data_IF_759105998571
#
_entry.id   IF_759105998571
#
_cell.length_a   1.000
_cell.length_b   1.000
_cell.length_c   1.000
_cell.angle_alpha   90.00
_cell.angle_beta   90.00
_cell.angle_gamma   90.00
#
_symmetry.space_group_name_H-M   'P 1'
#
loop_
_entity.id
_entity.type
_entity.pdbx_description
1 polymer ?
#
# COMPACT_ATOMS: atom_id res chain seq x y z
N UNK A 1 39.46 -5.84 -25.34
CA UNK A 1 38.64 -6.21 -24.97
C UNK A 1 37.33 -5.45 -25.12
N UNK A 2 36.53 -6.08 -26.05
CA UNK A 2 34.77 -5.81 -26.33
C UNK A 2 34.08 -5.02 -24.89
N UNK A 3 33.47 -4.03 -24.96
CA UNK A 3 32.52 -3.70 -23.24
C UNK A 3 31.85 -4.33 -23.57
N UNK A 4 31.49 -5.37 -22.29
CA UNK A 4 30.38 -6.46 -21.79
C UNK A 4 28.91 -5.26 -21.70
N UNK A 5 28.29 -6.16 -23.27
CA UNK A 5 26.99 -5.33 -23.40
C UNK A 5 26.17 -5.66 -22.23
N UNK A 6 25.92 -6.37 -20.92
CA UNK A 6 25.38 -6.30 -19.47
C UNK A 6 25.81 -6.32 -18.93
N UNK A 7 25.66 -5.07 -17.85
CA UNK A 7 26.92 -5.04 -16.60
C UNK A 7 25.78 -4.42 -15.32
N UNK A 8 26.58 -4.47 -13.77
CA UNK A 8 25.35 -4.48 -12.58
C UNK A 8 24.66 -3.30 -12.77
N UNK A 9 23.17 -3.41 -12.24
CA UNK A 9 22.40 -2.29 -12.53
C UNK A 9 22.82 -1.15 -11.36
N UNK A 10 23.65 0.14 -11.83
CA UNK A 10 23.73 1.15 -10.86
C UNK A 10 22.81 2.07 -10.73
N UNK A 11 21.74 2.89 -11.61
CA UNK A 11 20.62 3.44 -11.88
C UNK A 11 19.19 2.80 -11.93
N UNK A 12 18.22 3.81 -11.43
CA UNK A 12 16.79 3.53 -11.82
C UNK A 12 16.82 3.33 -13.57
N UNK A 13 16.65 3.97 -14.05
CA UNK A 13 17.02 3.98 -15.75
C UNK A 13 17.35 2.60 -16.49
N UNK A 14 18.80 2.29 -15.86
CA UNK A 14 18.89 0.68 -15.74
C UNK A 14 18.39 -0.55 -15.90
N UNK A 15 17.73 -0.46 -14.64
CA UNK A 15 16.80 -0.95 -13.80
C UNK A 15 15.65 -1.45 -14.69
N UNK A 16 14.89 -0.14 -15.35
CA UNK A 16 13.66 -0.59 -16.12
C UNK A 16 13.96 -0.90 -17.19
N UNK A 17 15.00 -0.37 -18.18
CA UNK A 17 15.30 -1.10 -19.45
C UNK A 17 15.66 -2.38 -19.32
N UNK A 18 16.47 -2.71 -18.28
CA UNK A 18 16.51 -4.41 -17.86
C UNK A 18 15.22 -5.37 -17.87
N UNK A 19 13.94 -4.71 -17.11
CA UNK A 19 12.64 -5.08 -16.98
C UNK A 19 12.63 -5.37 -17.88
N UNK A 20 12.24 -4.25 -18.75
CA UNK A 20 11.26 -4.13 -19.87
C UNK A 20 12.09 -5.24 -21.17
N UNK A 21 13.28 -5.27 -20.71
CA UNK A 21 13.52 -6.54 -21.61
C UNK A 21 14.01 -7.74 -21.18
N UNK A 22 13.76 -8.01 -20.02
CA UNK A 22 13.18 -9.12 -19.56
C UNK A 22 11.56 -9.58 -19.72
N UNK A 23 11.06 -8.57 -19.70
CA UNK A 23 9.77 -8.62 -20.11
C UNK A 23 9.12 -9.23 -21.70
N UNK A 24 10.09 -8.46 -22.70
CA UNK A 24 10.09 -9.26 -24.36
C UNK A 24 10.59 -9.96 -24.12
N UNK A 25 11.47 -10.79 -23.58
CA UNK A 25 12.23 -12.08 -23.92
C UNK A 25 11.20 -13.54 -23.28
N UNK A 26 10.66 -12.75 -22.18
CA UNK A 26 9.62 -13.61 -21.50
C UNK A 26 8.45 -14.01 -22.30
N UNK A 27 7.95 -13.66 -23.02
CA UNK A 27 7.17 -13.43 -24.08
C UNK A 27 7.28 -14.31 -25.22
N UNK A 28 8.50 -14.48 -25.47
CA UNK A 28 8.76 -15.10 -26.69
C UNK A 28 8.41 -16.48 -26.67
N UNK A 29 7.55 -17.43 -27.69
CA UNK A 29 7.61 -18.58 -27.74
C UNK A 29 8.66 -19.61 -27.81
N UNK A 30 9.50 -19.09 -28.79
CA UNK A 30 10.70 -19.66 -28.89
C UNK A 30 11.57 -19.26 -28.25
N UNK A 31 12.24 -19.56 -27.29
CA UNK A 31 13.87 -18.81 -26.57
C UNK A 31 15.06 -19.69 -27.10
N UNK A 32 15.97 -19.25 -28.06
CA UNK A 32 16.95 -19.72 -28.26
C UNK A 32 18.11 -20.19 -26.80
N UNK A 33 18.84 -20.79 -26.41
CA UNK A 33 19.75 -21.44 -25.53
C UNK A 33 20.21 -19.66 -24.99
N UNK A 34 21.21 -18.74 -26.22
CA UNK A 34 21.55 -17.64 -25.27
C UNK A 34 20.84 -16.60 -25.18
N UNK A 35 19.37 -17.02 -25.50
CA UNK A 35 18.36 -15.62 -24.93
C UNK A 35 17.63 -16.29 -23.88
N UNK A 36 17.62 -17.92 -23.62
CA UNK A 36 17.60 -18.24 -21.68
C UNK A 36 18.72 -17.68 -20.73
N UNK A 37 19.73 -18.01 -21.34
CA UNK A 37 21.25 -17.45 -20.14
C UNK A 37 21.03 -16.37 -19.92
N UNK A 38 20.65 -15.18 -21.29
CA UNK A 38 20.62 -13.96 -21.24
C UNK A 38 19.31 -13.20 -19.96
N UNK A 39 17.52 -14.13 -20.17
CA UNK A 39 16.85 -13.99 -19.24
C UNK A 39 17.18 -14.05 -17.69
N UNK A 40 18.16 -15.49 -17.98
CA UNK A 40 18.46 -15.55 -16.16
C UNK A 40 19.99 -14.50 -15.68
N UNK A 41 20.51 -14.51 -16.68
CA UNK A 41 21.25 -13.04 -16.33
C UNK A 41 20.67 -11.87 -15.82
N UNK A 42 19.67 -11.49 -16.68
CA UNK A 42 18.38 -10.37 -16.08
C UNK A 42 18.42 -10.81 -15.03
N UNK A 43 17.68 -11.65 -15.28
CA UNK A 43 17.03 -11.63 -13.26
C UNK A 43 17.72 -11.89 -12.19
N UNK A 44 18.99 -12.04 -12.43
CA UNK A 44 19.83 -11.97 -11.25
C UNK A 44 20.36 -10.51 -10.76
N UNK A 45 20.53 -10.07 -11.93
CA UNK A 45 21.37 -8.26 -12.32
C UNK A 45 20.06 -7.50 -11.23
N UNK A 46 18.60 -7.77 -11.46
CA UNK A 46 16.93 -7.51 -11.61
C UNK A 46 17.30 -7.28 -9.67
N UNK A 47 17.27 -8.41 -9.45
CA UNK A 47 17.47 -9.09 -8.17
C UNK A 47 18.52 -8.61 -7.56
N UNK A 48 19.31 -8.18 -7.74
CA UNK A 48 20.68 -7.79 -6.92
C UNK A 48 20.38 -6.39 -6.40
N UNK A 49 20.04 -5.67 -7.59
CA UNK A 49 19.36 -4.84 -7.58
C UNK A 49 17.83 -3.58 -6.87
N UNK A 50 16.98 -5.02 -6.99
CA UNK A 50 15.62 -4.85 -5.83
C UNK A 50 16.55 -4.79 -4.26
N UNK A 51 17.44 -6.09 -3.75
CA UNK A 51 17.35 -5.92 -2.76
C UNK A 51 18.79 -4.98 -2.25
N UNK A 52 19.32 -4.29 -2.78
CA UNK A 52 20.06 -3.37 -2.85
C UNK A 52 19.16 -1.66 -2.50
N UNK A 53 18.38 -1.65 -3.40
CA UNK A 53 17.68 -0.78 -2.94
C UNK A 53 16.15 -0.90 -3.07
N UNK A 54 15.72 -1.65 -2.28
CA UNK A 54 14.02 -2.02 -1.38
C UNK A 54 14.08 -0.73 -0.53
N UNK A 55 13.92 -0.07 -0.85
CA UNK A 55 13.11 1.14 0.25
C UNK A 55 11.62 0.35 0.48
N UNK A 56 11.53 -0.91 0.79
CA UNK A 56 10.30 -1.66 1.06
C UNK A 56 10.20 -1.31 2.93
N UNK A 57 9.76 0.14 3.10
CA UNK A 57 9.57 0.01 4.37
C UNK A 57 8.23 -1.16 4.24
N UNK A 58 8.66 -2.05 5.53
CA UNK A 58 7.89 -3.15 6.00
C UNK A 58 6.15 -2.58 5.79
N UNK A 59 4.98 -3.17 5.11
CA UNK A 59 4.25 -2.13 5.33
C UNK A 59 3.26 -2.12 6.12
N UNK A 60 2.93 -1.20 6.43
CA UNK A 60 1.91 -0.31 7.78
C UNK A 60 1.06 -1.84 7.97
N UNK A 61 1.09 -2.49 8.99
CA UNK A 61 -0.51 -3.28 9.23
C UNK A 61 -1.97 -3.25 8.71
N UNK A 62 -1.66 -1.67 9.60
CA UNK A 62 -3.18 -1.08 9.03
C UNK A 62 -3.22 -0.77 7.61
N UNK A 63 -2.30 -0.26 7.21
CA UNK A 63 -2.78 0.13 5.78
C UNK A 63 -2.78 -1.26 4.87
N UNK A 64 -2.21 -3.06 4.92
CA UNK A 64 -2.35 -3.83 4.84
C UNK A 64 -3.45 -4.18 4.90
N UNK A 65 -3.84 -3.84 6.17
CA UNK A 65 -6.06 -4.37 6.37
C UNK A 65 -6.83 -3.39 5.38
N UNK A 66 -6.36 -1.65 5.44
CA UNK A 66 -7.08 -2.00 4.04
C UNK A 66 -7.12 -2.12 2.20
N UNK A 67 -6.14 -2.33 2.32
CA UNK A 67 -5.95 -2.79 1.02
C UNK A 67 -6.47 -4.37 0.94
N UNK A 68 -6.69 -5.40 1.59
CA UNK A 68 -7.44 -6.35 1.77
C UNK A 68 -8.83 -6.18 2.11
N UNK A 69 -9.66 -5.45 2.16
CA UNK A 69 -11.12 -4.29 2.82
C UNK A 69 -11.11 -3.98 1.05
N UNK A 70 -10.05 -3.27 0.57
CA UNK A 70 -10.57 -2.47 -0.92
C UNK A 70 -10.39 -3.97 -1.70
N UNK A 71 -9.66 -4.71 -1.97
CA UNK A 71 -9.20 -6.35 -3.02
C UNK A 71 -10.78 -6.80 -2.66
N UNK A 72 -11.48 -7.28 -1.56
CA UNK A 72 -12.71 -8.10 -1.62
C UNK A 72 -13.58 -7.04 -1.70
N UNK A 73 -13.36 -5.49 -1.85
CA UNK A 73 -14.82 -4.82 -1.61
C UNK A 73 -15.45 -5.16 0.03
N UNK A 74 -14.77 -4.91 1.08
CA UNK A 74 -15.09 -5.55 1.84
C UNK A 74 -15.76 -4.11 3.00
N UNK A 75 -16.53 -3.84 3.60
CA UNK A 75 -16.76 -2.88 4.57
C UNK A 75 -16.00 -2.73 6.01
N UNK A 76 -16.05 -2.22 6.25
CA UNK A 76 -15.67 -2.36 8.53
C UNK A 76 -16.53 -3.13 8.92
N UNK A 77 -18.09 -3.08 8.63
CA UNK A 77 -18.65 -3.74 9.28
C UNK A 77 -18.58 -5.62 8.86
N UNK A 78 -18.40 -5.85 7.31
CA UNK A 78 -18.21 -6.97 7.36
C UNK A 78 -16.92 -7.18 7.60
N UNK A 79 -15.38 -6.70 7.83
CA UNK A 79 -14.35 -7.25 8.31
C UNK A 79 -14.45 -7.65 9.89
N UNK A 80 -15.66 -6.94 10.45
CA UNK A 80 -15.71 -7.46 12.11
C UNK A 80 -16.67 -8.37 12.27
N UNK A 81 -17.95 -8.24 11.30
CA UNK A 81 -18.13 -10.16 11.46
C UNK A 81 -17.22 -10.74 11.01
N UNK A 82 -16.45 -10.86 10.18
CA UNK A 82 -15.77 -11.97 9.95
C UNK A 82 -14.61 -12.23 10.81
N UNK A 83 -14.11 -10.93 11.63
CA UNK A 83 -13.54 -11.54 12.64
C UNK A 83 -14.15 -12.00 13.83
N UNK A 84 -15.71 -11.81 13.90
CA UNK A 84 -16.22 -12.02 15.26
C UNK A 84 -15.85 -10.62 16.47
N UNK A 85 -15.58 -9.54 15.83
CA UNK A 85 -15.44 -8.12 16.74
C UNK A 85 -16.51 -7.31 16.36
N UNK A 86 -16.56 -6.30 17.48
CA UNK A 86 -17.29 -5.50 17.41
C UNK A 86 -16.71 -4.17 16.04
N UNK A 87 -17.44 -3.64 15.37
CA UNK A 87 -17.11 -2.32 14.33
C UNK A 87 -16.47 -1.50 14.78
N UNK A 88 -17.14 -1.21 16.00
CA UNK A 88 -16.24 -0.03 17.01
C UNK A 88 -14.52 -0.20 17.07
N UNK A 89 -14.28 -1.49 17.42
CA UNK A 89 -12.55 -2.08 17.39
C UNK A 89 -12.22 -2.17 15.65
N UNK A 90 -12.86 -2.31 15.29
CA UNK A 90 -12.29 -2.27 13.66
C UNK A 90 -12.00 -1.02 13.03
N UNK A 91 -12.90 -0.01 13.59
CA UNK A 91 -12.66 1.30 13.46
C UNK A 91 -11.63 1.96 13.84
N UNK A 92 -11.73 1.74 15.39
CA UNK A 92 -10.32 2.34 16.07
C UNK A 92 -8.89 1.56 15.64
N UNK A 93 -8.73 0.15 15.33
CA UNK A 93 -7.39 -0.25 14.45
C UNK A 93 -7.49 0.58 13.27
N UNK A 94 -8.40 0.64 12.60
CA UNK A 94 -8.04 1.49 10.99
C UNK A 94 -8.01 3.08 11.34
N UNK A 95 -8.56 3.63 12.46
CA UNK A 95 -7.98 4.82 12.98
C UNK A 95 -6.70 4.80 13.88
N UNK A 96 -6.01 4.05 14.01
CA UNK A 96 -4.20 3.86 14.64
C UNK A 96 -4.65 3.91 15.85
N UNK A 97 -6.02 3.74 16.84
CA UNK A 97 -6.24 4.22 18.05
C UNK A 97 -5.98 2.91 18.71
N UNK A 98 -5.49 1.51 18.39
CA UNK A 98 -5.51 0.31 18.96
C UNK A 98 -4.37 -0.73 18.31
N UNK A 99 -3.91 -1.07 18.60
CA UNK A 99 -3.01 -2.21 18.26
C UNK A 99 -4.02 -3.27 17.40
N UNK A 100 -3.46 -4.21 16.84
CA UNK A 100 -4.15 -5.54 16.56
C UNK A 100 -4.47 -6.61 17.94
N UNK A 101 -4.91 -7.37 18.24
CA UNK A 101 -4.87 -8.56 19.08
C UNK A 101 -4.40 -9.75 18.38
N UNK A 102 -4.07 -10.72 18.92
CA UNK A 102 -3.01 -11.83 18.72
C UNK A 102 -4.42 -13.11 17.79
N UNK A 103 -5.64 -12.62 18.40
CA UNK A 103 -6.63 -13.50 18.01
C UNK A 103 -7.13 -12.90 16.56
N UNK A 104 -7.27 -11.75 16.01
CA UNK A 104 -7.54 -11.18 15.31
C UNK A 104 -6.90 -11.33 14.08
N UNK A 105 -5.11 -11.34 14.35
CA UNK A 105 -3.79 -11.58 14.10
C UNK A 105 -4.00 -13.26 13.02
N UNK A 106 -4.37 -14.22 14.07
CA UNK A 106 -4.71 -15.29 13.74
C UNK A 106 -5.62 -15.67 12.60
N UNK A 107 -6.93 -15.26 12.86
CA UNK A 107 -8.30 -14.90 11.61
C UNK A 107 -7.82 -14.15 10.84
N UNK A 108 -7.38 -12.87 10.87
CA UNK A 108 -6.50 -12.62 9.53
C UNK A 108 -5.97 -13.35 8.69
N UNK A 109 -4.95 -14.05 8.80
CA UNK A 109 -3.33 -15.36 8.33
C UNK A 109 -4.38 -15.94 7.59
N UNK A 110 -5.28 -16.46 8.51
CA UNK A 110 -5.86 -17.63 8.43
C UNK A 110 -7.10 -17.97 7.23
N UNK A 111 -7.92 -16.76 7.28
CA UNK A 111 -8.58 -16.12 5.98
C UNK A 111 -7.93 -15.40 4.71
N UNK A 112 -6.72 -14.71 4.98
CA UNK A 112 -6.11 -14.12 3.59
C UNK A 112 -4.82 -14.94 3.38
N UNK A 113 -4.11 -15.90 3.93
CA UNK A 113 -3.92 -16.93 3.76
C UNK A 113 -2.21 -16.44 3.65
N UNK A 114 -2.00 -15.76 4.70
CA UNK A 114 -0.94 -14.98 4.53
C UNK A 114 -0.01 -14.67 6.09
N UNK A 115 0.95 -14.71 6.25
CA UNK A 115 2.25 -14.89 7.08
C UNK A 115 1.61 -14.21 8.74
N UNK A 116 1.49 -14.13 8.97
CA UNK A 116 1.27 -13.70 10.53
C UNK A 116 2.07 -12.40 10.89
N UNK A 117 3.35 -12.86 10.70
CA UNK A 117 4.08 -11.65 10.47
C UNK A 117 3.96 -9.86 9.76
N UNK A 118 3.17 -10.17 8.95
CA UNK A 118 2.35 -8.90 8.07
C UNK A 118 1.30 -8.54 9.09
N UNK A 119 0.45 -9.01 10.07
CA UNK A 119 0.33 -7.99 11.48
C UNK A 119 0.85 -7.95 12.57
N UNK A 120 1.97 -8.48 12.55
CA UNK A 120 2.55 -8.29 13.90
C UNK A 120 3.75 -7.67 14.28
N UNK A 121 4.04 -6.39 13.41
CA UNK A 121 4.66 -5.31 13.37
C UNK A 121 4.33 -4.05 14.42
N UNK A 122 4.98 -3.54 14.89
CA UNK A 122 4.83 -2.13 15.96
C UNK A 122 4.89 -1.16 14.64
N UNK A 123 3.18 -0.20 15.15
CA UNK A 123 2.69 1.15 14.63
C UNK A 123 2.72 1.95 15.50
N UNK A 124 2.91 2.95 15.20
CA UNK A 124 2.50 4.37 16.22
C UNK A 124 1.00 4.31 16.15
N UNK A 125 0.62 4.50 17.29
CA UNK A 125 -0.62 4.45 17.88
C UNK A 125 -1.11 6.49 18.34
N UNK A 126 -2.09 6.55 17.24
CA UNK A 126 -2.84 7.98 17.37
C UNK A 126 -3.37 8.02 19.03
N UNK A 127 -3.49 8.83 19.70
CA UNK A 127 -3.96 9.07 21.17
C UNK A 127 -5.28 9.98 20.69
N UNK A 128 -6.61 9.81 21.13
CA UNK A 128 -7.40 10.51 20.75
C UNK A 128 -7.98 11.90 21.19
N UNK A 129 -8.00 12.79 20.74
CA UNK A 129 -8.25 14.35 21.39
C UNK A 129 -9.22 14.63 22.00
N UNK A 130 -8.85 14.72 22.78
CA UNK A 130 -10.01 14.82 24.20
C UNK A 130 -11.26 15.56 23.31
N UNK A 131 -12.17 15.20 23.17
CA UNK A 131 -13.83 15.98 22.42
C UNK A 131 -13.37 17.16 23.77
N UNK A 132 -13.50 18.66 23.29
CA UNK A 132 -13.85 19.89 23.95
C UNK A 132 -15.27 19.37 23.90
N UNK A 133 -15.74 19.43 25.40
CA UNK A 133 -17.55 19.46 25.85
C UNK A 133 -17.97 20.54 25.06
N UNK A 134 -18.84 20.61 23.79
CA UNK A 134 -19.45 21.88 24.00
C UNK A 134 -21.47 20.93 24.49
N UNK A 135 -21.20 21.77 25.75
CA UNK A 135 -22.47 21.72 26.66
C UNK A 135 -23.21 22.79 25.60
N UNK A 136 -24.29 22.13 25.15
CA UNK A 136 -25.59 22.93 24.92
C UNK A 136 -27.08 22.35 25.77
N UNK A 137 -27.30 22.99 26.66
CA UNK A 137 -28.49 22.95 27.35
C UNK A 137 -30.02 23.11 26.70
N UNK A 138 -30.57 22.36 26.59
CA UNK A 138 -32.24 22.52 26.43
C UNK A 138 -33.11 24.07 27.17
N UNK A 139 -33.58 24.74 26.53
CA UNK A 139 -34.34 25.50 27.03
C UNK A 139 -35.07 26.46 26.07
N UNK A 140 -36.61 26.40 25.84
CA UNK A 140 -37.43 26.92 25.45
C UNK A 140 -37.38 28.47 24.52
N UNK A 141 -37.72 28.49 23.31
CA UNK A 141 -37.88 29.66 22.80
C UNK A 141 -39.29 30.53 23.54
N UNK A 142 -39.16 31.62 23.67
CA UNK A 142 -39.88 32.87 22.46
C UNK A 142 -39.00 33.74 21.46
N UNK A 143 -39.66 34.58 20.44
CA UNK A 143 -39.84 35.57 19.50
C UNK A 143 -39.73 36.97 20.11
N UNK A 144 -38.78 37.71 19.55
CA UNK A 144 -39.01 38.79 18.47
C UNK A 144 -37.92 39.52 17.75
N UNK A 145 -37.92 39.78 16.80
CA UNK A 145 -37.49 41.15 15.96
C UNK A 145 -36.08 41.57 15.70
N UNK A 146 -35.90 41.72 14.54
CA UNK A 146 -35.03 42.90 13.88
C UNK A 146 -33.62 43.12 14.46
N UNK A 147 -32.68 42.93 13.28
CA UNK A 147 -31.99 43.34 11.75
C UNK A 147 -31.05 43.32 11.50
N UNK A 148 -30.12 42.80 10.31
CA UNK A 148 -29.09 43.84 9.38
C UNK A 148 -27.68 43.15 9.62
N UNK A 149 -27.83 42.45 8.29
CA UNK A 149 -26.54 42.37 7.53
C UNK A 149 -25.41 43.19 6.99
N UNK A 150 -24.78 43.66 6.38
CA UNK A 150 -23.70 41.98 5.94
C UNK A 150 -22.23 42.23 5.96
N UNK A 151 -21.52 41.11 5.63
CA UNK A 151 -19.97 40.96 5.66
C UNK A 151 -19.36 41.34 4.21
N UNK A 152 -17.82 41.55 4.03
CA UNK A 152 -17.33 40.36 3.56
C UNK A 152 -15.74 40.11 4.56
N UNK A 153 -15.06 39.04 4.58
CA UNK A 153 -14.46 37.88 4.35
C UNK A 153 -12.71 38.91 3.80
N UNK A 154 -11.96 38.60 4.80
CA UNK A 154 -11.01 38.60 3.89
C UNK A 154 -9.80 37.11 4.32
N UNK A 155 -9.07 36.08 4.03
CA UNK A 155 -8.71 34.84 4.46
C UNK A 155 -7.08 35.16 5.15
N UNK A 156 -6.37 34.19 5.46
CA UNK A 156 -5.38 33.99 5.89
C UNK A 156 -4.96 32.54 5.45
N UNK A 157 -3.77 32.04 5.15
CA UNK A 157 -3.32 31.22 4.15
C UNK A 157 -2.61 30.33 4.62
N UNK A 158 -2.93 28.94 3.24
CA UNK A 158 -2.99 27.69 3.48
C UNK A 158 -1.30 27.23 3.09
N UNK A 159 -1.41 26.42 4.14
CA UNK A 159 0.77 25.87 4.07
C UNK A 159 0.63 24.94 2.84
N UNK A 160 2.00 24.83 1.99
CA UNK A 160 1.89 23.99 0.86
C UNK A 160 1.57 22.77 0.55
N UNK A 161 0.93 22.57 -0.53
CA UNK A 161 0.57 20.59 -0.95
C UNK A 161 1.94 20.32 -1.46
N UNK A 162 2.52 19.17 -0.43
CA UNK A 162 3.11 17.79 -1.01
C UNK A 162 2.31 17.55 -2.33
N UNK A 163 3.29 17.60 -3.36
CA UNK A 163 2.77 16.60 -4.83
C UNK A 163 2.62 15.20 -4.26
N UNK A 164 1.63 14.69 -4.19
CA UNK A 164 1.31 13.40 -4.28
C UNK A 164 1.68 13.21 -5.73
N UNK A 165 2.50 12.59 -6.12
CA UNK A 165 2.28 12.09 -7.78
C UNK A 165 1.59 10.38 -7.04
N UNK A 166 0.75 10.73 -8.03
CA UNK A 166 -0.42 9.24 -8.79
C UNK A 166 0.83 8.67 -8.27
N UNK A 167 -0.12 7.22 -7.86
CA UNK A 167 0.54 5.52 -7.74
C UNK A 167 0.42 5.66 -9.73
N UNK A 168 1.19 5.18 -10.49
CA UNK A 168 1.78 4.43 -11.76
C UNK A 168 0.30 3.47 -11.25
N UNK A 169 -0.80 3.34 -12.83
CA UNK A 169 -1.49 2.61 -13.32
C UNK A 169 -0.99 1.41 -13.85
N UNK A 170 0.27 0.95 -13.66
CA UNK A 170 0.62 -0.19 -14.19
C UNK A 170 1.24 -1.04 -12.51
N UNK A 171 0.77 -2.52 -12.81
CA UNK A 171 1.23 -3.38 -11.51
C UNK A 171 2.84 -3.10 -11.39
N UNK A 172 3.23 -2.57 -10.38
CA UNK A 172 4.64 -2.42 -9.83
C UNK A 172 5.86 -3.94 -10.70
N UNK A 173 6.67 -3.21 -11.34
CA UNK A 173 7.71 -4.07 -11.93
C UNK A 173 7.91 -5.26 -11.59
N UNK A 174 8.36 -5.30 -9.99
CA UNK A 174 8.60 -6.50 -9.93
C UNK A 174 7.28 -7.42 -9.91
N UNK A 175 6.06 -6.96 -9.50
CA UNK A 175 5.06 -8.08 -9.91
C UNK A 175 4.92 -8.91 -11.38
N UNK A 176 5.30 -8.03 -12.43
CA UNK A 176 5.50 -8.79 -13.76
C UNK A 176 6.69 -9.38 -13.46
N UNK A 177 7.82 -9.38 -13.27
CA UNK A 177 8.68 -10.21 -12.66
C UNK A 177 8.59 -11.23 -12.03
N UNK A 178 7.99 -11.14 -10.64
CA UNK A 178 7.76 -12.68 -10.02
C UNK A 178 6.84 -13.59 -10.70
N UNK A 179 5.58 -12.58 -11.84
CA UNK A 179 4.80 -13.71 -12.84
C UNK A 179 5.66 -14.24 -13.70
N UNK A 180 6.60 -13.52 -14.57
CA UNK A 180 7.37 -14.19 -15.56
C UNK A 180 8.23 -15.45 -14.65
N UNK A 181 8.64 -15.17 -13.73
CA UNK A 181 9.60 -16.35 -12.93
C UNK A 181 8.55 -17.31 -12.71
N UNK A 182 7.16 -17.73 -12.18
CA UNK A 182 6.55 -18.35 -12.29
C UNK A 182 6.07 -18.95 -13.71
N UNK A 183 5.74 -18.31 -14.34
CA UNK A 183 5.77 -18.79 -16.00
C UNK A 183 7.04 -19.81 -16.71
N UNK A 184 8.05 -19.11 -16.28
CA UNK A 184 9.32 -19.85 -16.84
C UNK A 184 9.51 -20.73 -16.07
N UNK A 185 9.23 -21.20 -14.84
CA UNK A 185 9.48 -22.47 -13.67
C UNK A 185 8.62 -23.44 -14.12
N UNK A 186 7.21 -23.06 -14.51
CA UNK A 186 6.57 -24.04 -15.07
C UNK A 186 6.49 -24.38 -16.54
N UNK A 187 7.46 -24.17 -17.70
CA UNK A 187 8.17 -24.32 -18.74
C UNK A 187 8.85 -25.13 -19.42
N UNK A 188 10.25 -25.48 -17.79
CA UNK A 188 10.64 -26.27 -17.87
C UNK A 188 10.37 -27.67 -17.34
#
# INVERSE_FOLDING_TARGET
MEPLKYKVIKTEKQYYEYCNLLEELAFLKDQSAPQRDLVELLIVLIERYDEEHNTFEEPDPVVMLRSFMEDFKMKSVDMAKMLSVSPSLISDVLNYRRGFSKEMIRKLSERFKVNQSLFNRPYALVKPKAKKATSKKATKSPAKKAAKAPAPKSAKPKPPAKKSTKPPTDPPVRIRVTRIKKSTKAKA
#
